data_IF_990397984972
#
_entry.id   IF_990397984972
#
_cell.length_a   1.000
_cell.length_b   1.000
_cell.length_c   1.000
_cell.angle_alpha   90.00
_cell.angle_beta   90.00
_cell.angle_gamma   90.00
#
_symmetry.space_group_name_H-M   'P 1'
#
loop_
_entity.id
_entity.type
_entity.pdbx_description
1 polymer ?
#
# COMPACT_ATOMS: atom_id res chain seq x y z
N UNK A 1 1.32 -12.11 27.77
CA UNK A 1 2.53 -11.45 26.83
C UNK A 1 1.55 -11.91 24.82
N UNK A 2 0.38 -13.06 25.48
CA UNK A 2 -0.04 -13.10 23.97
C UNK A 2 -1.30 -11.74 23.31
N UNK A 3 -1.45 -11.18 24.29
CA UNK A 3 -2.62 -10.11 23.75
C UNK A 3 -1.69 -8.73 23.04
N UNK A 4 -0.43 -8.71 23.75
CA UNK A 4 0.57 -7.95 22.89
C UNK A 4 1.05 -8.02 21.27
N UNK A 5 1.27 -9.34 21.27
CA UNK A 5 1.86 -10.09 19.75
C UNK A 5 0.55 -9.77 19.12
N UNK A 6 -0.60 -9.91 18.91
CA UNK A 6 -1.88 -9.87 18.62
C UNK A 6 -2.17 -8.36 18.14
N UNK A 7 -2.19 -7.68 19.04
CA UNK A 7 -2.18 -5.64 18.42
C UNK A 7 -0.97 -5.61 17.58
N UNK A 8 0.10 -6.26 17.63
CA UNK A 8 0.95 -6.00 17.16
C UNK A 8 0.99 -6.79 15.45
N UNK A 9 0.00 -7.81 15.36
CA UNK A 9 -0.22 -8.54 14.07
C UNK A 9 -1.15 -7.79 13.58
N UNK A 10 -2.01 -7.24 14.34
CA UNK A 10 -3.40 -6.27 13.45
C UNK A 10 -3.06 -4.97 13.57
N UNK A 11 -2.12 -4.80 14.23
CA UNK A 11 -1.30 -2.87 13.64
C UNK A 11 -0.61 -3.35 12.46
N UNK A 12 0.48 -4.09 12.20
CA UNK A 12 0.90 -4.47 10.98
C UNK A 12 -0.03 -4.63 9.79
N UNK A 13 -1.03 -5.48 9.56
CA UNK A 13 -1.78 -5.05 8.82
C UNK A 13 -2.42 -4.37 8.47
N UNK A 14 -2.90 -3.43 9.43
CA UNK A 14 -3.58 -1.95 8.98
C UNK A 14 -2.85 -1.10 8.44
N UNK A 15 -1.06 -1.10 8.73
CA UNK A 15 -0.50 -0.65 8.14
C UNK A 15 0.17 -0.60 6.64
N UNK A 16 -0.23 -2.52 6.32
CA UNK A 16 0.02 -2.67 5.27
C UNK A 16 -0.93 -2.43 4.34
N UNK A 17 -2.22 -2.36 4.88
CA UNK A 17 -3.46 -2.22 3.59
C UNK A 17 -3.76 -0.65 3.78
N UNK A 18 -3.18 0.20 4.88
CA UNK A 18 -3.78 1.85 4.61
C UNK A 18 -2.80 2.32 3.43
N UNK A 19 -1.75 2.64 3.05
CA UNK A 19 -1.06 2.72 2.01
C UNK A 19 -1.92 2.45 1.13
N UNK A 20 -2.74 1.16 0.20
CA UNK A 20 -3.08 1.36 -0.94
C UNK A 20 -4.80 1.86 -1.10
N UNK A 21 -5.29 1.34 -0.02
CA UNK A 21 -6.66 2.25 0.28
C UNK A 21 -6.50 3.82 0.25
N UNK A 22 -5.57 4.40 0.72
CA UNK A 22 -5.62 5.53 1.20
C UNK A 22 -5.21 6.65 -0.53
N UNK A 23 -4.09 5.98 -1.22
CA UNK A 23 -4.15 5.97 -2.59
C UNK A 23 -5.19 5.80 -3.38
N UNK A 24 -5.83 4.84 -3.93
CA UNK A 24 -6.95 4.86 -4.43
C UNK A 24 -8.45 5.68 -3.89
N UNK A 25 -8.48 5.99 -2.64
CA UNK A 25 -9.14 6.58 -2.48
C UNK A 25 -9.07 8.39 -2.66
N UNK A 26 -7.51 8.81 -2.21
CA UNK A 26 -7.20 10.18 -3.01
C UNK A 26 -7.28 10.20 -4.54
N UNK A 27 -6.83 9.42 -5.22
CA UNK A 27 -7.12 9.44 -6.38
C UNK A 27 -8.74 9.20 -7.26
N UNK A 28 -9.33 8.97 -6.55
CA UNK A 28 -10.96 8.36 -6.89
C UNK A 28 -11.38 10.10 -6.79
N UNK A 29 -11.18 10.53 -5.54
CA UNK A 29 -11.78 11.75 -5.19
C UNK A 29 -11.36 13.08 -6.61
N UNK A 30 -9.89 12.72 -6.49
CA UNK A 30 -9.23 14.28 -7.34
C UNK A 30 -9.64 13.77 -8.44
N UNK A 31 -10.26 12.40 -9.12
CA UNK A 31 -11.16 11.81 -10.37
C UNK A 31 -12.45 12.67 -10.47
N UNK A 32 -13.13 12.83 -9.28
CA UNK A 32 -14.66 13.14 -9.30
C UNK A 32 -14.54 14.76 -9.49
N UNK A 33 -13.78 15.01 -8.57
CA UNK A 33 -13.11 16.82 -8.07
C UNK A 33 -13.22 17.25 -9.93
N UNK A 34 -11.99 16.69 -10.66
CA UNK A 34 -11.73 17.30 -12.07
C UNK A 34 -13.13 17.25 -12.86
N UNK A 35 -13.99 16.08 -12.41
CA UNK A 35 -15.25 16.32 -13.49
C UNK A 35 -16.29 16.74 -12.97
N UNK A 36 -16.53 17.41 -11.94
CA UNK A 36 -17.73 17.61 -11.21
C UNK A 36 -17.29 19.69 -10.99
N UNK A 37 -15.89 19.73 -11.16
CA UNK A 37 -15.73 21.23 -11.35
C UNK A 37 -15.77 22.08 -9.79
N UNK A 38 -15.71 21.46 -9.06
CA UNK A 38 -16.26 21.86 -7.44
C UNK A 38 -14.92 23.32 -7.03
N UNK A 39 -15.33 24.50 -6.48
CA UNK A 39 -14.09 25.74 -6.41
C UNK A 39 -13.99 25.02 -4.80
N UNK A 40 -12.98 23.85 -4.03
CA UNK A 40 -12.97 23.39 -3.07
C UNK A 40 -11.67 23.10 -2.95
N UNK A 41 -10.54 24.18 -2.16
CA UNK A 41 -9.29 24.38 -1.74
C UNK A 41 -9.16 23.36 -0.55
N UNK A 42 -9.99 22.10 -0.02
CA UNK A 42 -9.56 21.52 1.24
C UNK A 42 -9.54 19.88 0.65
N UNK A 43 -9.45 19.49 -0.71
CA UNK A 43 -9.23 18.35 -1.73
C UNK A 43 -7.75 18.83 -2.12
N UNK A 44 -7.39 19.79 -2.14
CA UNK A 44 -5.63 20.15 -2.44
C UNK A 44 -4.73 19.83 -1.54
N UNK A 45 -5.13 19.79 -0.57
CA UNK A 45 -4.17 19.54 1.04
C UNK A 45 -4.08 18.21 0.97
N UNK A 46 -5.48 17.53 0.95
CA UNK A 46 -5.73 15.89 0.98
C UNK A 46 -4.66 15.43 0.17
N UNK A 47 -4.35 16.07 -1.17
CA UNK A 47 -3.45 15.28 -2.47
C UNK A 47 -2.17 15.67 -1.55
N UNK A 48 -2.04 17.03 -0.78
CA UNK A 48 -0.53 16.90 -0.64
C UNK A 48 -0.20 16.56 0.63
N UNK A 49 -0.88 16.04 1.66
CA UNK A 49 -0.92 15.28 3.23
C UNK A 49 -0.72 13.76 2.67
N UNK A 50 -1.48 13.33 1.48
CA UNK A 50 -1.49 11.53 1.37
C UNK A 50 -0.51 11.27 1.23
N UNK A 51 0.69 11.49 0.53
CA UNK A 51 1.69 10.94 -0.08
C UNK A 51 3.17 11.14 1.72
N UNK A 52 2.71 12.20 2.53
CA UNK A 52 3.36 12.42 3.57
C UNK A 52 2.93 11.20 4.32
N UNK A 53 1.49 10.93 4.33
CA UNK A 53 1.00 9.96 5.54
C UNK A 53 1.56 8.23 4.96
N UNK A 54 1.41 8.41 4.09
CA UNK A 54 1.65 6.55 2.99
C UNK A 54 3.59 6.97 3.28
N UNK A 55 4.38 7.63 2.91
CA UNK A 55 5.79 7.77 3.08
C UNK A 55 6.13 7.26 4.42
N UNK A 56 5.33 8.20 5.79
CA UNK A 56 5.17 7.74 7.29
C UNK A 56 5.14 6.11 7.47
N UNK A 57 3.71 5.68 6.70
CA UNK A 57 2.99 4.53 6.85
C UNK A 57 4.10 3.20 6.45
N UNK A 58 4.77 3.66 5.27
CA UNK A 58 5.35 2.58 4.64
C UNK A 58 6.90 2.64 5.40
N UNK A 59 7.35 3.41 6.29
CA UNK A 59 8.55 3.53 6.74
C UNK A 59 8.09 2.73 8.31
N UNK A 60 7.11 2.75 8.73
CA UNK A 60 6.91 2.17 9.88
C UNK A 60 6.35 0.48 9.11
N UNK A 61 5.82 0.23 8.28
CA UNK A 61 5.65 -1.34 7.68
C UNK A 61 7.34 -1.73 7.51
N UNK A 62 8.07 -1.47 6.95
CA UNK A 62 9.32 -1.68 6.52
C UNK A 62 10.11 -2.14 7.66
N UNK A 63 9.93 -1.30 9.04
CA UNK A 63 10.34 -1.16 10.72
C UNK A 63 9.60 -3.07 10.92
N UNK A 64 8.45 -2.77 10.50
CA UNK A 64 7.91 -3.51 11.40
C UNK A 64 8.02 -4.85 10.95
N UNK A 65 8.46 -5.22 9.79
CA UNK A 65 8.28 -6.33 8.71
C UNK A 65 9.53 -6.64 9.61
N UNK A 66 10.77 -6.57 9.88
CA UNK A 66 11.97 -7.35 10.21
C UNK A 66 11.19 -7.80 11.84
N UNK A 67 10.42 -7.50 12.30
CA UNK A 67 9.96 -8.44 13.59
C UNK A 67 8.40 -9.46 13.65
N UNK A 68 8.02 -9.21 11.84
CA UNK A 68 6.95 -10.27 11.62
C UNK A 68 7.24 -11.67 11.43
N UNK A 69 6.36 -12.49 11.86
CA UNK A 69 7.19 -14.05 11.23
C UNK A 69 6.60 -13.98 9.97
N UNK A 70 7.84 -14.37 9.15
CA UNK A 70 8.20 -14.55 7.51
C UNK A 70 7.03 -15.08 6.69
N UNK A 71 6.31 -16.11 7.08
CA UNK A 71 5.06 -16.63 6.53
C UNK A 71 3.47 -15.99 6.76
N UNK A 72 4.04 -14.74 7.91
CA UNK A 72 2.23 -14.14 8.20
C UNK A 72 2.54 -12.98 6.85
N UNK A 73 3.59 -12.46 7.29
CA UNK A 73 4.35 -11.39 6.57
C UNK A 73 4.00 -11.37 5.02
N UNK A 74 4.26 -12.70 4.41
CA UNK A 74 4.65 -13.32 2.94
C UNK A 74 3.17 -13.10 2.70
N UNK A 75 1.94 -13.63 3.40
CA UNK A 75 0.59 -14.16 2.86
C UNK A 75 -0.32 -12.40 2.78
N UNK A 76 0.04 -12.02 4.02
CA UNK A 76 -0.66 -10.60 4.04
C UNK A 76 0.21 -9.42 2.98
N UNK A 77 1.18 -9.53 2.39
CA UNK A 77 2.01 -9.01 0.94
C UNK A 77 1.16 -9.67 -0.16
N UNK A 78 1.11 -10.73 -0.14
CA UNK A 78 0.48 -11.25 -1.59
C UNK A 78 -1.08 -11.43 -1.55
N UNK A 79 -1.76 -11.17 -0.58
CA UNK A 79 -3.54 -10.49 -0.58
C UNK A 79 -3.38 -9.29 -0.77
N UNK A 80 -2.62 -7.98 0.25
CA UNK A 80 -2.33 -6.70 -0.56
C UNK A 80 -1.74 -6.74 -2.10
N UNK A 81 -1.17 -7.45 -2.63
CA UNK A 81 -1.07 -7.67 -4.39
C UNK A 81 -2.05 -7.93 -5.00
N UNK A 82 -2.82 -9.15 -4.67
CA UNK A 82 -4.20 -9.03 -5.21
C UNK A 82 -4.82 -8.57 -5.22
N UNK A 83 -5.59 -8.01 -4.33
CA UNK A 83 -6.25 -6.91 -3.79
C UNK A 83 -6.28 -5.18 -4.92
N UNK A 84 -4.77 -5.07 -5.13
CA UNK A 84 -4.18 -3.78 -5.72
C UNK A 84 -4.30 -4.08 -7.18
N UNK A 85 -4.11 -5.03 -7.44
CA UNK A 85 -4.63 -5.77 -9.37
C UNK A 85 -6.04 -5.49 -9.64
N UNK A 86 -6.46 -6.36 -8.22
CA UNK A 86 -8.48 -6.08 -8.59
C UNK A 86 -8.75 -4.60 -8.71
N UNK A 87 -8.27 -4.04 -7.81
CA UNK A 87 -8.66 -2.45 -7.67
C UNK A 87 -8.86 -1.72 -8.56
N UNK A 88 -7.30 -1.86 -9.10
CA UNK A 88 -6.32 -1.65 -10.38
C UNK A 88 -7.20 -1.50 -11.61
N UNK A 89 -7.30 -3.01 -11.86
CA UNK A 89 -8.44 -3.19 -13.17
C UNK A 89 -9.91 -2.67 -12.65
N UNK A 90 -10.63 -2.42 -11.89
CA UNK A 90 -12.00 -2.36 -11.37
C UNK A 90 -11.79 -0.62 -11.55
N UNK A 91 -11.14 0.02 -11.31
CA UNK A 91 -11.04 1.93 -11.18
C UNK A 91 -10.15 2.50 -12.16
N UNK A 92 -9.23 1.63 -12.65
CA UNK A 92 -8.32 2.36 -13.55
C UNK A 92 -8.30 1.55 -14.97
N UNK A 93 -9.39 2.06 -16.27
CA UNK A 93 -9.63 1.36 -17.39
C UNK A 93 -8.29 0.69 -17.77
N UNK A 94 -7.89 -0.39 -18.20
CA UNK A 94 -7.16 -1.47 -18.71
C UNK A 94 -6.85 -1.14 -19.97
N UNK A 95 -6.40 0.02 -20.19
CA UNK A 95 -5.19 0.33 -20.87
C UNK A 95 -3.72 -0.13 -20.66
N UNK A 96 -3.66 -0.91 -20.55
CA UNK A 96 -2.36 -1.69 -20.54
C UNK A 96 -1.23 -0.96 -19.07
N UNK A 97 -0.49 -1.95 -18.62
CA UNK A 97 0.06 -1.92 -17.83
C UNK A 97 1.24 -0.47 -17.35
N UNK A 98 1.65 -0.65 -19.01
CA UNK A 98 2.43 1.05 -19.37
C UNK A 98 1.90 2.46 -19.20
N UNK A 99 0.50 2.18 -19.45
CA UNK A 99 -0.30 3.58 -19.32
C UNK A 99 -0.98 3.59 -17.94
N UNK A 100 -0.89 2.74 -17.03
CA UNK A 100 -1.26 2.86 -15.51
C UNK A 100 0.12 3.11 -14.76
N UNK A 101 1.37 3.05 -15.23
CA UNK A 101 2.21 3.25 -14.62
C UNK A 101 2.76 4.77 -14.82
N UNK A 102 2.63 5.35 -16.22
CA UNK A 102 2.53 6.46 -16.71
C UNK A 102 1.52 7.49 -15.71
N UNK A 103 0.25 7.09 -16.04
CA UNK A 103 -0.77 7.96 -15.74
C UNK A 103 -0.75 8.10 -13.77
N UNK A 104 -0.28 7.33 -13.23
CA UNK A 104 -0.81 6.99 -11.92
C UNK A 104 0.42 6.39 -10.95
N UNK A 105 1.09 7.81 -11.69
CA UNK A 105 2.65 7.29 -10.66
C UNK A 105 3.10 6.95 -8.88
N UNK A 106 2.10 7.66 -8.41
CA UNK A 106 2.21 7.72 -6.93
C UNK A 106 1.64 6.46 -6.36
N UNK A 107 0.25 5.93 -7.30
CA UNK A 107 -0.12 4.20 -6.83
C UNK A 107 0.48 3.29 -7.46
N UNK A 108 1.42 3.29 -8.43
CA UNK A 108 2.41 2.56 -8.71
C UNK A 108 3.54 2.70 -7.86
N UNK A 109 3.50 3.59 -7.39
CA UNK A 109 4.87 3.55 -6.49
C UNK A 109 4.55 2.87 -5.21
N UNK A 110 2.98 2.94 -4.77
CA UNK A 110 2.77 1.97 -3.33
C UNK A 110 3.12 0.60 -4.28
N UNK A 111 2.27 0.31 -4.98
CA UNK A 111 2.50 -1.19 -5.47
C UNK A 111 3.78 -1.88 -5.68
N UNK A 112 4.78 -0.76 -6.07
CA UNK A 112 6.36 -1.17 -6.19
C UNK A 112 7.01 -1.42 -4.60
N UNK A 113 6.43 -0.58 -3.49
CA UNK A 113 6.63 -1.03 -2.22
C UNK A 113 6.02 -2.12 -2.22
N UNK A 114 5.35 -2.82 -1.97
CA UNK A 114 4.45 -3.83 -1.77
C UNK A 114 5.13 -5.32 -2.85
N UNK A 115 5.61 -4.89 -3.81
CA UNK A 115 6.03 -6.04 -4.47
C UNK A 115 7.85 -6.03 -4.08
N UNK A 116 8.21 -5.29 -3.68
CA UNK A 116 10.06 -4.78 -3.01
C UNK A 116 9.55 -6.00 -1.66
N UNK A 117 8.85 -5.35 -0.69
CA UNK A 117 8.49 -6.07 0.86
C UNK A 117 7.72 -7.55 0.16
N UNK A 118 7.23 -8.01 -0.51
CA UNK A 118 7.45 -9.23 -1.09
C UNK A 118 8.85 -9.98 -1.12
N UNK A 119 9.52 -9.40 -2.02
CA UNK A 119 10.60 -10.04 -2.41
C UNK A 119 11.81 -9.93 -1.38
N UNK A 120 11.70 -8.82 -0.27
CA UNK A 120 12.30 -9.12 0.70
C UNK A 120 11.76 -10.39 1.60
N UNK A 121 10.67 -10.77 1.62
CA UNK A 121 10.41 -12.21 2.95
C UNK A 121 10.73 -13.11 1.79
N UNK A 122 10.99 -13.30 0.58
CA UNK A 122 10.99 -14.43 -0.42
C UNK A 122 12.52 -15.04 -0.35
N UNK A 123 13.66 -13.83 -0.48
CA UNK A 123 14.32 -13.82 -1.12
C UNK A 123 15.64 -13.49 0.39
N UNK A 124 15.45 -12.77 1.02
CA UNK A 124 16.06 -12.68 1.96
C UNK A 124 15.94 -12.71 3.13
N UNK A 125 15.15 -13.01 3.65
CA UNK A 125 14.65 -13.38 5.12
C UNK A 125 14.15 -14.82 4.85
N UNK A 126 14.82 -15.68 4.56
CA UNK A 126 14.77 -16.97 4.28
C UNK A 126 15.54 -17.77 5.34
N UNK A 127 16.42 -16.92 5.96
CA UNK A 127 17.53 -17.45 6.84
C UNK A 127 17.56 -17.62 7.89
N UNK A 128 16.62 -17.14 8.82
CA UNK A 128 16.28 -17.22 10.47
C UNK A 128 15.88 -18.01 10.88
N UNK A 129 14.98 -18.56 10.18
CA UNK A 129 13.70 -19.65 10.88
C UNK A 129 14.46 -21.22 10.91
N UNK A 130 15.85 -21.85 10.29
CA UNK A 130 16.70 -23.03 9.91
C UNK A 130 18.27 -22.59 11.11
N UNK A 131 17.77 -21.73 12.02
CA UNK A 131 18.87 -22.11 13.40
C UNK A 131 18.58 -22.44 14.65
#
# INVERSE_FOLDING_TARGET
MKRNKNCFIIFYTVVNIAPVVLTILTDMMLRAYKRYAFPAMPFYYLYIFTPIVISILSFIKIKMQSRMPVKLSRLLNIIVIIFFVIAVKLFYHTLGFMHFISTYVFTAFVFYLHLCSLAYDIFFRKSEDNK
#
